data_IF_775323411328
#
_entry.id   IF_775323411328
#
_cell.length_a   1.000
_cell.length_b   1.000
_cell.length_c   1.000
_cell.angle_alpha   90.00
_cell.angle_beta   90.00
_cell.angle_gamma   90.00
#
_symmetry.space_group_name_H-M   'P 1'
#
loop_
_entity.id
_entity.type
_entity.pdbx_description
1 polymer ?
#
# COMPACT_ATOMS: atom_id res chain seq x y z
N UNK A 1 24.93 0.66 12.39
CA UNK A 1 23.94 0.91 13.80
C UNK A 1 23.24 -0.28 14.24
N UNK A 2 22.72 -0.66 15.69
CA UNK A 2 21.76 -1.59 15.94
C UNK A 2 20.28 -0.79 16.21
N UNK A 3 19.53 -1.13 15.77
CA UNK A 3 17.70 -0.91 15.18
C UNK A 3 17.21 -1.67 16.47
N UNK A 4 16.59 -1.67 17.67
CA UNK A 4 15.44 -2.29 17.95
C UNK A 4 13.88 -2.25 17.38
N UNK A 5 13.45 -2.92 16.38
CA UNK A 5 12.60 -3.18 15.35
C UNK A 5 11.32 -3.36 16.29
N UNK A 6 10.28 -2.54 16.55
CA UNK A 6 9.51 -2.59 17.34
C UNK A 6 8.20 -2.64 16.27
N UNK A 7 7.97 -3.66 15.53
CA UNK A 7 6.92 -4.09 14.42
C UNK A 7 6.35 -5.38 14.13
N UNK A 8 4.80 -5.94 13.81
CA UNK A 8 5.23 -7.08 13.57
C UNK A 8 5.21 -7.40 11.94
N UNK A 9 5.27 -8.37 11.61
CA UNK A 9 6.09 -9.24 9.93
C UNK A 9 4.65 -10.47 9.97
N UNK A 10 4.10 -10.32 8.92
CA UNK A 10 3.18 -11.52 8.43
C UNK A 10 2.71 -12.79 9.14
N UNK A 11 2.67 -13.46 9.49
CA UNK A 11 0.78 -13.15 9.59
C UNK A 11 0.35 -11.90 10.51
N UNK A 12 -1.09 -10.71 10.03
CA UNK A 12 -1.36 -10.75 8.85
C UNK A 12 -1.26 -10.03 8.20
N UNK A 13 -1.56 -10.85 6.77
CA UNK A 13 -0.38 -10.16 5.77
C UNK A 13 -1.91 -8.33 5.15
N UNK A 14 -0.76 -7.70 5.36
CA UNK A 14 -1.17 -6.22 4.85
C UNK A 14 -0.05 -5.34 4.34
N UNK A 15 -0.06 -4.10 3.90
CA UNK A 15 0.90 -3.31 2.86
C UNK A 15 2.10 -3.39 4.55
N UNK A 16 2.02 -3.11 5.51
CA UNK A 16 2.59 -2.28 6.60
C UNK A 16 3.48 -3.59 7.18
N UNK A 17 3.14 -4.50 7.50
CA UNK A 17 3.74 -5.86 7.89
C UNK A 17 4.80 -6.42 6.95
N UNK A 18 3.85 -6.24 5.41
CA UNK A 18 5.14 -7.42 4.24
C UNK A 18 6.16 -5.75 4.05
N UNK A 19 6.01 -4.60 4.55
CA UNK A 19 7.11 -3.61 4.25
C UNK A 19 8.30 -4.35 5.30
N UNK A 20 7.56 -4.00 6.65
CA UNK A 20 8.37 -4.77 7.62
C UNK A 20 9.37 -5.92 7.50
N UNK A 21 9.08 -6.42 6.86
CA UNK A 21 9.34 -8.39 6.49
C UNK A 21 10.41 -7.57 5.72
N UNK A 22 9.90 -6.94 4.34
CA UNK A 22 11.49 -6.34 3.41
C UNK A 22 12.49 -5.78 4.11
N UNK A 23 12.10 -5.15 5.09
CA UNK A 23 13.13 -4.32 5.30
C UNK A 23 14.10 -5.37 6.31
N UNK A 24 13.45 -6.10 7.23
CA UNK A 24 14.46 -7.07 7.85
C UNK A 24 14.99 -7.92 7.07
N UNK A 25 14.66 -8.60 6.21
CA UNK A 25 15.30 -9.52 4.89
C UNK A 25 16.65 -8.27 4.64
N UNK A 26 16.37 -7.98 4.13
CA UNK A 26 16.98 -6.61 3.38
C UNK A 26 18.43 -6.05 4.23
N UNK A 27 17.85 -6.12 5.81
CA UNK A 27 19.16 -5.68 6.49
C UNK A 27 19.67 -6.99 6.89
N UNK A 28 19.14 -8.39 6.99
CA UNK A 28 20.07 -9.66 6.93
C UNK A 28 19.08 -10.35 8.30
N UNK A 29 18.06 -9.81 8.65
CA UNK A 29 17.09 -10.38 10.13
C UNK A 29 17.19 -9.56 11.03
N UNK A 30 16.94 -10.96 11.72
CA UNK A 30 16.88 -10.64 13.12
C UNK A 30 18.84 -11.16 13.78
N UNK A 31 19.57 -10.23 14.21
CA UNK A 31 20.86 -10.87 14.31
C UNK A 31 21.04 -11.58 15.32
N UNK A 32 19.75 -11.94 16.29
CA UNK A 32 19.71 -12.82 17.31
C UNK A 32 19.57 -14.27 16.48
N UNK A 33 19.02 -14.21 15.25
CA UNK A 33 18.76 -15.72 14.79
C UNK A 33 20.03 -16.02 13.60
N UNK A 34 20.69 -17.35 14.09
CA UNK A 34 21.20 -17.85 13.06
C UNK A 34 21.07 -19.41 12.36
N UNK A 35 21.61 -19.42 11.42
CA UNK A 35 22.85 -18.82 10.42
C UNK A 35 21.95 -17.23 9.78
N UNK A 36 22.69 -15.89 10.00
CA UNK A 36 22.08 -14.76 9.28
C UNK A 36 21.76 -14.77 7.87
N UNK A 37 20.93 -14.38 7.29
CA UNK A 37 20.74 -14.11 5.80
C UNK A 37 21.91 -13.06 5.23
N UNK A 38 22.11 -13.31 4.48
CA UNK A 38 23.20 -12.14 3.68
C UNK A 38 22.30 -10.82 3.58
N UNK A 39 22.54 -10.07 4.17
CA UNK A 39 22.40 -8.67 3.78
C UNK A 39 22.09 -8.12 2.70
N UNK A 40 21.19 -6.93 2.00
CA UNK A 40 21.49 -6.69 0.80
C UNK A 40 22.09 -5.18 1.50
N UNK A 41 22.09 -4.21 2.61
CA UNK A 41 22.65 -3.31 2.54
C UNK A 41 23.42 -3.40 3.95
N UNK A 42 24.37 -3.34 4.01
CA UNK A 42 25.52 -3.59 4.79
C UNK A 42 25.65 -2.68 6.38
N UNK A 43 26.01 -2.75 7.60
CA UNK A 43 25.85 -1.80 8.69
C UNK A 43 25.02 -1.70 9.42
N UNK A 44 23.60 -1.95 9.29
CA UNK A 44 22.46 -1.91 9.96
C UNK A 44 22.17 -3.45 10.70
N UNK A 45 21.77 -3.54 12.03
CA UNK A 45 21.59 -4.84 12.63
C UNK A 45 20.47 -4.50 13.72
N UNK A 46 19.47 -5.27 12.47
CA UNK A 46 18.17 -5.49 13.75
C UNK A 46 18.33 -6.55 14.50
N UNK A 47 17.39 -5.98 15.60
CA UNK A 47 16.62 -7.01 16.62
C UNK A 47 15.29 -6.65 17.02
N UNK A 48 14.40 -7.85 16.33
CA UNK A 48 13.40 -7.55 16.00
C UNK A 48 12.35 -8.09 17.26
N UNK A 49 11.52 -6.71 18.24
CA UNK A 49 10.11 -7.53 18.65
C UNK A 49 8.85 -7.50 17.85
N UNK A 50 8.69 -9.06 17.45
CA UNK A 50 7.41 -9.13 16.64
C UNK A 50 5.92 -8.76 17.43
N UNK A 51 6.09 -7.55 17.54
CA UNK A 51 4.81 -7.05 18.04
C UNK A 51 3.23 -7.17 17.55
N UNK A 52 2.80 -8.26 17.49
CA UNK A 52 1.67 -8.68 16.93
C UNK A 52 0.67 -8.85 17.87
N UNK A 53 -0.23 -7.81 18.10
CA UNK A 53 -1.31 -7.37 18.62
C UNK A 53 -2.85 -8.04 18.47
N UNK A 54 -3.09 -8.26 16.91
CA UNK A 54 -4.22 -8.69 16.65
C UNK A 54 -3.72 -10.47 15.72
N UNK A 55 -4.74 -11.60 15.86
CA UNK A 55 -4.66 -12.43 15.19
C UNK A 55 -5.22 -12.35 13.50
N UNK A 56 -6.29 -11.59 13.30
CA UNK A 56 -6.64 -11.25 12.28
C UNK A 56 -7.19 -9.57 11.75
N UNK A 57 -7.62 -9.75 10.52
CA UNK A 57 -7.85 -8.08 10.35
C UNK A 57 -9.22 -7.82 10.34
N UNK A 58 -10.14 -8.64 11.87
CA UNK A 58 -11.27 -8.08 11.77
C UNK A 58 -11.21 -7.58 12.98
N UNK A 59 -9.98 -8.28 14.26
CA UNK A 59 -9.32 -8.19 15.53
C UNK A 59 -8.81 -6.60 15.69
N UNK A 60 -8.59 -5.80 13.93
CA UNK A 60 -7.68 -4.29 14.20
C UNK A 60 -8.72 -3.42 14.60
N UNK A 61 -8.21 -2.99 16.00
CA UNK A 61 -8.73 -1.89 16.77
C UNK A 61 -9.73 -2.08 18.04
N UNK A 62 -10.38 -3.68 18.14
CA UNK A 62 -10.99 -4.02 19.38
C UNK A 62 -10.61 -3.98 20.44
N UNK A 63 -10.76 -3.55 21.72
CA UNK A 63 -10.24 -3.22 23.09
C UNK A 63 -10.66 -4.77 23.72
N UNK A 64 -8.95 -5.61 24.28
CA UNK A 64 -8.95 -6.68 24.64
C UNK A 64 -7.88 -6.56 25.68
N UNK A 65 -8.76 -6.75 27.33
CA UNK A 65 -7.77 -6.61 28.29
C UNK A 65 -6.36 -7.60 28.17
N UNK A 66 -6.68 -8.89 27.46
CA UNK A 66 -5.73 -9.69 26.87
C UNK A 66 -4.58 -9.00 26.34
N UNK A 67 -4.95 -7.97 25.52
CA UNK A 67 -3.80 -7.39 24.35
C UNK A 67 -3.07 -6.01 25.72
N UNK A 68 -3.28 -5.41 26.64
CA UNK A 68 -2.51 -4.86 27.46
C UNK A 68 -1.29 -6.33 27.79
N UNK A 69 -1.74 -7.46 28.58
CA UNK A 69 -0.47 -8.23 29.10
C UNK A 69 0.49 -8.34 27.57
N UNK A 70 0.03 -7.80 26.46
CA UNK A 70 0.69 -8.99 24.98
C UNK A 70 1.36 -7.68 25.11
N UNK A 71 0.58 -6.32 25.18
CA UNK A 71 1.58 -4.79 24.89
C UNK A 71 2.73 -4.90 26.02
N UNK A 72 2.70 -5.14 27.15
CA UNK A 72 3.69 -5.47 28.20
C UNK A 72 4.98 -6.32 27.95
N UNK A 73 4.34 -7.61 27.58
CA UNK A 73 5.29 -8.14 27.31
C UNK A 73 6.18 -8.08 26.36
N UNK A 74 5.46 -7.55 24.75
CA UNK A 74 6.87 -7.12 24.11
C UNK A 74 7.27 -5.58 24.39
N UNK A 75 7.09 -5.00 25.11
CA UNK A 75 7.86 -3.58 25.84
C UNK A 75 8.93 -4.56 26.82
N UNK A 76 8.29 -5.23 27.86
CA UNK A 76 9.62 -5.93 28.43
C UNK A 76 10.80 -6.44 27.14
N UNK A 77 10.43 -7.25 26.68
CA UNK A 77 11.21 -7.74 25.46
C UNK A 77 12.02 -6.60 25.03
N UNK A 78 11.47 -5.60 24.42
CA UNK A 78 12.34 -4.64 23.95
C UNK A 78 13.56 -4.09 25.09
N UNK A 79 12.72 -3.75 26.25
CA UNK A 79 13.88 -3.74 27.24
C UNK A 79 15.24 -4.57 27.72
N UNK A 80 14.89 -5.83 27.50
CA UNK A 80 15.43 -6.80 27.55
C UNK A 80 16.51 -6.58 26.60
N UNK A 81 16.54 -7.13 25.20
CA UNK A 81 17.16 -6.47 24.07
C UNK A 81 18.05 -5.15 24.57
N UNK A 82 17.12 -4.11 24.24
CA UNK A 82 18.32 -2.58 24.87
C UNK A 82 19.41 -2.87 25.73
N UNK A 83 19.02 -3.72 26.93
CA UNK A 83 20.14 -3.35 27.95
C UNK A 83 21.42 -4.76 27.52
N UNK A 84 20.69 -6.22 26.98
CA UNK A 84 21.24 -7.50 26.86
C UNK A 84 22.34 -6.92 25.50
N UNK A 85 22.36 -6.58 24.68
CA UNK A 85 22.49 -6.54 23.04
C UNK A 85 23.23 -4.87 23.12
N UNK A 86 22.74 -3.86 24.07
CA UNK A 86 23.41 -2.57 24.04
C UNK A 86 22.84 -1.82 22.71
N UNK A 87 21.46 -2.14 22.30
CA UNK A 87 20.79 -1.33 21.37
C UNK A 87 20.11 -0.09 21.68
N UNK A 88 20.74 1.10 20.96
CA UNK A 88 20.06 2.42 21.94
C UNK A 88 18.57 2.97 20.41
N UNK A 89 18.61 2.22 19.66
CA UNK A 89 17.89 3.07 18.52
C UNK A 89 16.47 1.80 18.50
N UNK A 90 15.28 2.92 18.74
CA UNK A 90 14.16 2.38 18.66
C UNK A 90 13.01 2.60 17.82
N UNK A 91 13.07 2.01 16.80
CA UNK A 91 12.11 1.97 15.32
C UNK A 91 10.64 1.57 16.09
N UNK A 92 9.97 2.54 15.43
CA UNK A 92 8.45 1.97 16.08
C UNK A 92 7.56 2.80 14.61
N UNK A 93 6.49 1.58 14.35
CA UNK A 93 5.25 2.00 13.63
C UNK A 93 4.15 2.52 14.28
N UNK A 94 3.79 3.92 13.77
CA UNK A 94 2.71 4.45 14.83
C UNK A 94 1.63 3.84 13.65
N UNK A 95 0.61 3.93 14.24
CA UNK A 95 -0.79 3.59 14.62
C UNK A 95 -1.70 4.52 13.48
N UNK A 96 -2.67 4.25 12.77
CA UNK A 96 -3.42 5.62 12.13
C UNK A 96 -3.96 6.17 12.84
N UNK A 97 -5.05 7.02 13.02
CA UNK A 97 -5.90 8.07 13.51
C UNK A 97 -6.90 7.16 14.23
N UNK A 98 -6.92 6.24 15.22
CA UNK A 98 -7.97 6.00 15.95
C UNK A 98 -7.62 5.86 17.50
N UNK A 99 -9.03 5.86 18.15
CA UNK A 99 -8.43 5.97 20.16
C UNK A 99 -7.73 4.92 20.70
N UNK A 100 -8.62 3.85 19.63
CA UNK A 100 -7.68 2.34 20.67
C UNK A 100 -6.42 1.99 20.56
N UNK A 101 -5.80 2.35 18.71
CA UNK A 101 -4.76 2.11 18.33
C UNK A 101 -4.03 3.32 19.08
N UNK A 102 -4.25 4.24 19.42
CA UNK A 102 -3.14 5.19 19.81
C UNK A 102 -3.02 5.17 21.51
N UNK A 103 -3.60 4.73 22.12
CA UNK A 103 -3.91 4.22 23.40
C UNK A 103 -2.77 3.27 23.85
N UNK A 104 -2.43 2.30 22.82
CA UNK A 104 -1.79 1.49 22.51
C UNK A 104 -0.12 2.20 22.38
N UNK A 105 -0.13 2.60 21.63
CA UNK A 105 1.20 3.61 20.74
C UNK A 105 1.53 4.75 22.83
N UNK A 106 0.45 5.27 23.01
CA UNK A 106 0.79 6.14 24.20
C UNK A 106 1.64 4.92 25.28
N UNK A 107 0.70 3.98 25.99
CA UNK A 107 1.17 2.55 26.47
C UNK A 107 3.07 2.06 26.41
N UNK A 108 3.39 1.80 24.52
CA UNK A 108 4.57 1.74 24.27
C UNK A 108 5.48 2.74 24.55
N UNK A 109 5.04 3.96 23.94
CA UNK A 109 6.00 5.06 24.22
C UNK A 109 6.10 5.23 25.36
N UNK A 110 5.22 4.97 26.16
CA UNK A 110 5.56 5.70 27.96
C UNK A 110 6.67 4.56 28.45
N UNK A 111 6.65 3.45 27.93
CA UNK A 111 7.37 2.14 28.76
C UNK A 111 8.53 1.82 28.21
N UNK A 112 8.62 2.07 27.03
CA UNK A 112 9.76 2.12 26.23
C UNK A 112 10.95 3.11 25.90
N UNK A 113 10.08 4.42 25.44
CA UNK A 113 10.75 5.69 24.93
C UNK A 113 12.07 5.93 25.94
N UNK A 114 11.90 5.82 27.02
CA UNK A 114 12.87 6.08 28.23
C UNK A 114 14.04 5.55 28.20
N UNK A 115 14.48 4.10 27.97
CA UNK A 115 15.07 3.14 28.03
C UNK A 115 16.36 3.22 26.29
N UNK A 116 15.26 4.59 25.41
CA UNK A 116 16.40 3.95 24.27
C UNK A 116 16.95 5.80 23.86
N UNK A 117 17.74 6.15 23.69
CA UNK A 117 18.62 7.10 22.80
C UNK A 117 17.82 8.28 21.74
N UNK A 118 17.28 6.94 21.17
CA UNK A 118 16.73 7.20 19.64
C UNK A 118 15.76 6.92 19.39
N UNK A 119 14.58 7.62 19.31
CA UNK A 119 13.02 7.05 18.59
C UNK A 119 13.24 7.91 17.26
N UNK A 120 12.82 6.15 16.38
CA UNK A 120 12.52 6.56 14.99
C UNK A 120 11.18 6.21 14.54
N UNK A 121 10.73 6.77 14.20
CA UNK A 121 8.90 7.01 13.09
C UNK A 121 9.21 6.46 11.91
N UNK A 122 8.39 5.68 11.87
CA UNK A 122 8.19 5.09 10.59
C UNK A 122 6.52 4.58 9.61
N UNK A 123 6.04 6.24 9.21
CA UNK A 123 4.65 6.33 8.92
C UNK A 123 3.83 5.69 7.44
N UNK A 124 3.65 3.98 8.07
CA UNK A 124 3.02 3.24 6.78
C UNK A 124 1.54 4.06 6.39
N UNK A 125 0.69 4.74 7.24
CA UNK A 125 -0.28 5.31 7.58
C UNK A 125 -0.36 6.89 7.46
N UNK A 126 -1.61 7.37 6.66
CA UNK A 126 -1.12 8.73 6.64
C UNK A 126 -2.54 9.64 7.60
N UNK A 127 -2.18 10.59 8.09
CA UNK A 127 -3.27 11.87 8.39
C UNK A 127 -3.59 11.39 9.94
N UNK A 128 -2.39 11.50 10.68
CA UNK A 128 -3.00 11.29 12.02
C UNK A 128 -2.76 12.47 12.87
N UNK A 129 -2.17 13.40 12.37
CA UNK A 129 -1.99 14.82 13.10
C UNK A 129 -3.40 15.73 12.24
N UNK A 130 -3.87 15.23 10.89
CA UNK A 130 -5.28 16.02 10.78
C UNK A 130 -6.58 15.53 11.96
N UNK A 131 -6.60 14.19 11.86
CA UNK A 131 -7.43 13.59 12.76
C UNK A 131 -7.08 13.75 14.17
N UNK A 132 -6.22 13.97 14.88
CA UNK A 132 -6.02 14.68 16.17
C UNK A 132 -6.66 16.19 16.32
N UNK A 133 -6.35 16.90 15.49
CA UNK A 133 -6.66 18.01 15.25
C UNK A 133 -7.77 18.44 15.01
N UNK A 134 -9.21 17.74 14.64
CA UNK A 134 -9.99 17.90 13.85
C UNK A 134 -11.07 17.25 14.61
N UNK A 135 -11.21 15.88 15.12
CA UNK A 135 -11.60 15.00 15.79
C UNK A 135 -11.43 14.81 17.19
N UNK A 136 -10.41 15.78 18.00
CA UNK A 136 -10.31 15.60 19.50
C UNK A 136 -10.03 16.21 19.94
N UNK A 137 -10.02 16.34 21.84
CA UNK A 137 -10.18 17.21 22.07
C UNK A 137 -8.15 18.05 22.44
N UNK A 138 -7.93 19.36 22.67
CA UNK A 138 -6.52 19.35 23.24
C UNK A 138 -5.94 18.54 23.59
N UNK A 139 -6.36 18.71 25.04
CA UNK A 139 -5.77 17.39 26.17
C UNK A 139 -5.50 16.32 25.86
N UNK A 140 -6.21 15.32 24.87
CA UNK A 140 -5.53 14.31 23.89
C UNK A 140 -4.58 14.38 23.17
N UNK A 141 -4.85 15.54 22.25
CA UNK A 141 -4.04 15.93 21.31
C UNK A 141 -2.36 16.51 22.16
N UNK A 142 -2.54 17.23 22.91
CA UNK A 142 -1.72 17.50 24.04
C UNK A 142 -0.67 16.15 24.81
N UNK A 143 -1.16 15.34 25.18
CA UNK A 143 -0.81 14.13 25.70
C UNK A 143 -0.07 13.30 24.76
N UNK A 144 -0.67 13.22 23.57
CA UNK A 144 -0.28 12.38 22.13
C UNK A 144 1.08 13.09 22.15
N UNK A 145 1.02 14.71 21.66
CA UNK A 145 2.42 15.06 21.14
C UNK A 145 3.39 14.78 22.11
N UNK A 146 3.23 15.25 23.28
CA UNK A 146 4.14 14.94 24.95
C UNK A 146 4.48 13.32 24.86
N UNK A 147 3.95 12.38 24.79
CA UNK A 147 4.27 11.11 24.99
C UNK A 147 4.87 10.34 23.65
N UNK A 148 5.15 11.11 22.85
CA UNK A 148 5.76 10.86 21.49
C UNK A 148 7.16 11.40 21.83
N UNK A 149 7.18 12.54 22.12
CA UNK A 149 8.74 13.47 21.92
C UNK A 149 9.26 12.73 23.24
N UNK A 150 10.97 13.00 22.75
CA UNK A 150 11.83 13.88 21.41
C UNK A 150 11.81 12.12 20.41
N UNK A 151 11.32 12.68 19.06
CA UNK A 151 11.53 12.24 18.01
C UNK A 151 12.87 12.47 17.49
N UNK A 152 13.59 11.53 16.75
CA UNK A 152 15.00 11.85 16.17
C UNK A 152 14.92 11.76 14.64
N UNK A 153 13.84 10.68 14.19
CA UNK A 153 13.63 10.99 12.87
C UNK A 153 12.35 9.96 12.32
N UNK A 154 11.42 11.08 11.68
CA UNK A 154 10.20 10.91 11.10
C UNK A 154 10.43 10.26 9.55
N UNK A 155 10.42 9.00 9.53
CA UNK A 155 10.27 8.39 8.05
C UNK A 155 8.88 8.18 7.30
N UNK A 156 8.49 9.03 6.29
CA UNK A 156 7.24 9.06 5.85
C UNK A 156 7.53 8.82 4.17
N UNK A 157 6.39 8.06 3.52
CA UNK A 157 6.53 7.62 2.51
C UNK A 157 6.25 8.67 1.39
N UNK A 158 5.72 9.56 1.90
CA UNK A 158 5.61 10.66 0.50
C UNK A 158 5.37 12.17 1.30
N UNK A 159 5.50 12.98 0.53
CA UNK A 159 5.51 14.55 0.72
C UNK A 159 4.52 14.56 1.53
N UNK A 160 3.16 14.05 1.05
CA UNK A 160 1.66 14.52 1.39
C UNK A 160 1.90 14.36 3.12
N UNK A 161 2.73 12.92 3.69
CA UNK A 161 2.50 12.51 5.25
C UNK A 161 3.91 13.53 6.23
N UNK A 162 4.46 14.42 5.51
CA UNK A 162 5.48 15.20 6.62
C UNK A 162 4.70 15.75 7.64
N UNK A 163 2.93 16.28 6.72
CA UNK A 163 2.16 17.30 8.02
C UNK A 163 2.40 16.00 9.15
N UNK A 164 2.36 15.10 9.47
CA UNK A 164 1.83 14.04 10.45
C UNK A 164 3.73 13.95 11.52
N UNK A 165 4.25 14.07 10.66
CA UNK A 165 6.07 14.28 10.88
C UNK A 165 6.40 15.93 11.83
N UNK A 166 5.56 16.52 11.31
CA UNK A 166 6.48 17.53 11.68
C UNK A 166 5.23 18.42 12.82
N UNK A 167 3.85 17.75 12.75
CA UNK A 167 3.19 18.25 13.77
C UNK A 167 3.56 17.77 15.04
N UNK A 168 4.29 16.54 15.08
CA UNK A 168 5.14 15.85 16.01
C UNK A 168 6.52 16.15 16.39
N UNK A 169 6.98 17.65 15.69
CA UNK A 169 8.45 17.99 16.10
C UNK A 169 9.52 17.12 15.90
N UNK A 170 9.30 16.08 14.74
CA UNK A 170 10.58 15.38 15.07
C UNK A 170 11.69 16.32 14.34
N UNK A 171 12.65 15.52 14.54
CA UNK A 171 13.85 16.47 14.88
C UNK A 171 14.05 16.74 13.19
N UNK A 172 14.45 15.36 12.59
CA UNK A 172 14.10 14.88 11.00
C UNK A 172 13.11 14.34 10.53
N UNK A 173 12.92 14.25 9.12
CA UNK A 173 12.17 13.98 8.57
C UNK A 173 12.36 13.67 6.89
N UNK A 174 12.99 12.23 7.04
CA UNK A 174 13.24 11.48 5.79
C UNK A 174 11.94 11.38 4.93
N UNK A 175 11.88 11.66 3.63
CA UNK A 175 10.59 11.07 2.66
C UNK A 175 11.51 9.29 1.88
N UNK A 176 11.04 8.30 2.01
CA UNK A 176 11.24 6.91 1.98
C UNK A 176 10.06 6.44 1.12
N UNK A 177 10.17 6.03 -0.15
CA UNK A 177 9.41 5.12 -0.66
C UNK A 177 9.01 3.97 -0.57
N UNK A 178 7.95 3.00 -0.60
CA UNK A 178 7.35 1.54 -0.18
C UNK A 178 8.64 1.19 -1.81
N UNK A 179 9.10 0.29 -1.26
CA UNK A 179 9.87 -0.56 -2.97
C UNK A 179 9.65 -2.31 -2.21
N UNK A 180 9.50 -2.74 -3.54
CA UNK A 180 8.75 -4.54 -3.50
C UNK A 180 10.56 -5.01 -4.16
N UNK A 181 10.74 -6.67 -3.93
CA UNK A 181 11.24 -7.01 -5.24
C UNK A 181 10.39 -7.41 -6.16
N UNK A 182 11.21 -7.15 -7.82
CA UNK A 182 10.81 -6.84 -8.98
C UNK A 182 9.89 -8.69 -9.47
N UNK A 183 8.67 -8.53 -9.23
CA UNK A 183 7.85 -9.47 -9.66
C UNK A 183 7.40 -10.22 -10.95
N UNK A 184 7.94 -9.11 -11.71
CA UNK A 184 8.21 -9.18 -13.30
C UNK A 184 9.62 -8.67 -14.32
N UNK A 185 10.60 -9.68 -13.73
CA UNK A 185 12.03 -9.41 -13.59
C UNK A 185 12.08 -9.37 -15.92
N UNK A 186 10.80 -10.46 -16.17
CA UNK A 186 10.89 -10.60 -17.06
C UNK A 186 10.03 -9.48 -18.54
N UNK A 187 9.70 -8.54 -17.63
CA UNK A 187 8.61 -7.52 -18.36
C UNK A 187 9.23 -7.43 -19.62
N UNK A 188 10.54 -6.27 -20.09
CA UNK A 188 10.91 -6.24 -21.21
C UNK A 188 10.84 -7.04 -22.33
N UNK A 189 11.00 -8.53 -22.03
CA UNK A 189 11.32 -9.39 -22.95
C UNK A 189 10.07 -10.26 -23.31
N UNK A 190 8.96 -10.50 -22.52
CA UNK A 190 7.58 -11.32 -22.60
C UNK A 190 6.69 -10.30 -22.54
N UNK A 191 6.80 -9.54 -21.19
CA UNK A 191 5.19 -8.68 -21.26
C UNK A 191 4.85 -7.13 -22.20
N UNK A 192 5.91 -6.32 -21.80
CA UNK A 192 6.09 -5.50 -22.75
C UNK A 192 5.54 -5.72 -24.06
N UNK A 193 6.21 -6.59 -25.04
CA UNK A 193 5.96 -6.98 -26.41
C UNK A 193 4.71 -7.27 -26.69
N UNK A 194 4.01 -8.29 -25.64
CA UNK A 194 2.73 -8.61 -25.56
C UNK A 194 1.82 -7.73 -25.05
N UNK A 195 1.83 -6.48 -24.39
CA UNK A 195 1.25 -5.31 -24.31
C UNK A 195 1.50 -4.20 -25.63
N UNK A 196 2.39 -3.91 -25.85
CA UNK A 196 2.35 -3.55 -27.06
C UNK A 196 1.74 -4.23 -28.51
N UNK A 197 1.79 -5.29 -28.68
CA UNK A 197 0.57 -5.88 -29.81
C UNK A 197 -0.56 -6.00 -29.77
N UNK A 198 -1.25 -6.05 -28.37
CA UNK A 198 -2.59 -6.00 -27.74
C UNK A 198 -2.69 -4.45 -28.09
N UNK A 199 -1.95 -3.24 -27.80
CA UNK A 199 -2.30 -2.24 -28.26
C UNK A 199 -2.59 -1.78 -29.57
N UNK A 200 -1.86 -2.43 -30.00
CA UNK A 200 -1.49 -2.16 -31.99
C UNK A 200 -2.92 -3.05 -32.43
N UNK A 201 -3.85 -4.14 -31.73
CA UNK A 201 -4.78 -4.96 -32.36
C UNK A 201 -5.62 -3.71 -31.78
N UNK A 202 -5.70 -3.14 -30.68
CA UNK A 202 -6.81 -2.17 -30.32
C UNK A 202 -6.92 -1.20 -31.29
N UNK A 203 -5.81 -0.63 -31.42
CA UNK A 203 -5.81 0.89 -32.54
C UNK A 203 -5.81 0.62 -33.82
N UNK A 204 -5.66 -1.11 -34.22
CA UNK A 204 -6.22 -1.14 -35.69
C UNK A 204 -8.30 -1.47 -35.56
N UNK A 205 -8.56 -1.83 -34.61
CA UNK A 205 -10.13 -2.09 -34.21
C UNK A 205 -10.83 -0.39 -34.61
N UNK A 206 -10.07 1.04 -33.79
CA UNK A 206 -10.97 1.76 -33.76
C UNK A 206 -11.10 2.11 -35.28
N UNK A 207 -9.98 1.84 -36.49
CA UNK A 207 -10.57 2.21 -37.69
C UNK A 207 -11.05 1.36 -38.50
N UNK A 208 -11.55 -0.32 -38.50
CA UNK A 208 -12.06 -1.09 -38.67
C UNK A 208 -13.40 -1.58 -39.42
N UNK A 209 -14.46 -2.07 -39.62
CA UNK A 209 -15.19 -2.62 -39.66
C UNK A 209 -15.86 -3.63 -38.73
N UNK A 210 -16.92 -3.84 -37.83
CA UNK A 210 -17.43 -4.42 -36.66
C UNK A 210 -16.90 -6.26 -37.02
N UNK A 211 -16.25 -7.16 -36.22
CA UNK A 211 -15.05 -7.87 -35.77
C UNK A 211 -16.54 -8.66 -35.89
N UNK A 212 -16.95 -10.16 -36.04
CA UNK A 212 -17.80 -11.65 -35.69
C UNK A 212 -17.34 -11.60 -34.15
N UNK A 213 -16.90 -10.72 -33.75
CA UNK A 213 -16.33 -10.96 -32.15
C UNK A 213 -16.06 -9.63 -31.68
N UNK A 214 -16.19 -9.20 -30.54
CA UNK A 214 -15.64 -8.02 -29.57
C UNK A 214 -14.02 -8.46 -29.17
N UNK A 215 -13.19 -7.44 -29.41
CA UNK A 215 -12.20 -8.08 -28.39
C UNK A 215 -12.30 -7.28 -26.91
N UNK A 216 -11.76 -8.86 -25.96
CA UNK A 216 -12.14 -8.65 -24.50
C UNK A 216 -10.74 -7.50 -24.06
N UNK A 217 -10.99 -6.85 -23.66
CA UNK A 217 -10.40 -5.97 -22.54
C UNK A 217 -10.28 -6.55 -21.30
N UNK A 218 -9.06 -6.84 -20.50
CA UNK A 218 -9.53 -7.20 -18.76
C UNK A 218 -8.76 -6.42 -18.15
N UNK A 219 -9.71 -5.98 -17.07
CA UNK A 219 -9.40 -5.12 -15.98
C UNK A 219 -9.52 -5.65 -15.05
N UNK A 220 -8.57 -5.06 -14.07
CA UNK A 220 -8.16 -5.99 -12.55
C UNK A 220 -8.32 -4.63 -11.41
N UNK A 221 -9.01 -5.28 -10.34
CA UNK A 221 -9.70 -4.77 -9.33
C UNK A 221 -8.82 -5.59 -8.06
N UNK A 222 -7.18 -5.26 -7.45
CA UNK A 222 -6.69 -6.16 -6.62
C UNK A 222 -7.03 -5.21 -5.67
N UNK A 223 -7.53 -5.81 -4.26
CA UNK A 223 -7.26 -4.85 -3.18
C UNK A 223 -8.69 -5.72 -2.07
N UNK A 224 -9.07 -5.17 -0.86
CA UNK A 224 -9.93 -5.35 0.44
C UNK A 224 -11.23 -4.99 -0.86
N UNK A 225 -11.98 -5.64 -0.56
CA UNK A 225 -12.93 -5.62 -1.10
C UNK A 225 -14.02 -4.60 -0.73
N UNK A 226 -13.85 -3.34 -0.43
CA UNK A 226 -15.01 -2.31 0.47
C UNK A 226 -14.89 -1.34 -0.66
N UNK A 227 -16.09 -0.31 -0.17
CA UNK A 227 -16.63 0.79 -1.06
C UNK A 227 -15.44 1.63 -0.90
N UNK A 228 -14.75 1.85 0.35
CA UNK A 228 -14.10 3.36 0.30
C UNK A 228 -12.33 2.40 -0.61
N UNK A 229 -12.45 1.44 -1.12
CA UNK A 229 -11.36 0.90 -1.71
C UNK A 229 -12.10 1.12 -3.11
N UNK A 230 -13.02 1.57 -3.27
CA UNK A 230 -12.97 1.88 -4.93
C UNK A 230 -14.38 0.21 -5.65
N UNK A 231 -14.56 -0.75 -5.06
CA UNK A 231 -14.72 -1.83 -5.20
C UNK A 231 -16.28 -1.59 -6.30
N UNK A 232 -17.24 -1.11 -5.93
CA UNK A 232 -18.48 -0.82 -6.83
C UNK A 232 -18.49 0.12 -7.73
N UNK A 233 -17.81 1.18 -7.44
CA UNK A 233 -16.86 2.43 -8.51
C UNK A 233 -16.49 2.00 -9.62
N UNK A 234 -15.61 1.14 -9.34
CA UNK A 234 -15.04 -0.05 -10.38
C UNK A 234 -15.66 -0.90 -11.02
N UNK A 235 -16.80 -1.32 -11.02
CA UNK A 235 -17.82 -2.24 -10.73
C UNK A 235 -18.46 -1.28 -12.14
N UNK A 236 -18.92 -0.12 -11.66
CA UNK A 236 -19.90 0.99 -12.18
C UNK A 236 -19.35 1.38 -13.46
N UNK A 237 -18.60 1.69 -12.98
CA UNK A 237 -17.66 2.32 -14.29
C UNK A 237 -16.83 1.47 -15.51
N UNK A 238 -16.97 0.27 -15.29
CA UNK A 238 -16.69 -0.94 -16.13
C UNK A 238 -18.17 -0.55 -16.95
N UNK A 239 -19.17 -1.15 -15.98
CA UNK A 239 -20.53 -0.96 -16.71
C UNK A 239 -20.82 0.24 -18.06
N UNK A 240 -20.71 1.36 -17.39
CA UNK A 240 -20.45 2.58 -17.95
C UNK A 240 -19.76 2.51 -19.00
N UNK A 241 -18.33 2.29 -19.24
CA UNK A 241 -17.54 2.42 -20.30
C UNK A 241 -17.84 1.31 -21.25
N UNK A 242 -18.37 -0.11 -21.05
CA UNK A 242 -19.18 -0.59 -22.02
C UNK A 242 -20.40 0.11 -22.76
N UNK A 243 -21.04 0.49 -22.07
CA UNK A 243 -21.89 1.41 -22.73
C UNK A 243 -21.91 2.65 -23.57
N UNK A 244 -20.42 2.95 -23.53
CA UNK A 244 -20.09 3.92 -24.22
C UNK A 244 -19.54 3.26 -25.67
N UNK A 245 -18.81 2.42 -25.46
CA UNK A 245 -17.87 2.00 -26.39
C UNK A 245 -18.92 0.98 -27.44
N UNK A 246 -20.39 0.75 -26.81
CA UNK A 246 -21.54 0.36 -27.71
C UNK A 246 -22.00 1.11 -28.49
N UNK A 247 -22.00 2.49 -27.45
CA UNK A 247 -22.76 3.78 -28.31
C UNK A 247 -22.15 4.22 -29.39
N UNK A 248 -20.91 4.00 -29.24
CA UNK A 248 -19.83 4.31 -30.51
C UNK A 248 -19.15 3.43 -31.59
N UNK A 249 -20.23 2.47 -31.46
CA UNK A 249 -20.14 0.89 -32.20
C UNK A 249 -18.85 0.03 -32.27
N UNK A 250 -17.82 0.25 -31.35
CA UNK A 250 -16.38 0.02 -30.90
C UNK A 250 -16.59 -1.09 -30.63
N UNK A 251 -15.89 -2.28 -31.54
CA UNK A 251 -15.72 -3.91 -31.49
C UNK A 251 -15.12 -4.33 -30.22
N UNK A 252 -15.36 -3.39 -29.08
CA UNK A 252 -14.06 -3.88 -27.66
C UNK A 252 -15.35 -4.07 -26.55
N UNK A 253 -14.92 -4.64 -25.40
CA UNK A 253 -15.68 -4.86 -24.27
C UNK A 253 -14.58 -5.17 -23.10
N UNK A 254 -15.26 -4.34 -22.00
CA UNK A 254 -14.19 -4.77 -20.94
C UNK A 254 -15.30 -5.76 -19.94
N UNK A 255 -13.50 -6.65 -19.54
CA UNK A 255 -14.50 -7.13 -18.05
C UNK A 255 -13.58 -6.62 -17.36
N UNK A 256 -14.25 -7.05 -16.17
CA UNK A 256 -13.22 -6.90 -14.80
C UNK A 256 -13.66 -7.70 -13.75
N UNK A 257 -12.12 -8.22 -13.46
CA UNK A 257 -11.66 -9.15 -12.58
C UNK A 257 -11.39 -8.50 -11.13
N UNK A 258 -12.39 -9.10 -10.47
CA UNK A 258 -11.80 -8.55 -8.47
C UNK A 258 -11.39 -9.65 -7.82
N UNK A 259 -10.28 -8.90 -7.40
CA UNK A 259 -9.67 -10.43 -6.71
C UNK A 259 -9.30 -9.62 -5.03
N UNK A 260 -9.48 -9.90 -3.93
CA UNK A 260 -9.18 -9.38 -2.56
C UNK A 260 -10.34 -10.06 -1.94
N UNK A 261 -10.13 -9.79 -0.46
CA UNK A 261 -11.57 -10.53 0.48
C UNK A 261 -12.42 -8.98 0.79
N UNK A 262 -13.84 -9.45 0.84
CA UNK A 262 -14.98 -8.51 1.63
C UNK A 262 -14.60 -8.73 3.05
N UNK A 263 -14.47 -7.07 3.76
CA UNK A 263 -14.27 -7.07 4.75
C UNK A 263 -15.30 -6.97 5.87
N UNK A 264 -16.78 -6.59 5.51
CA UNK A 264 -17.94 -6.79 5.72
C UNK A 264 -18.63 -7.17 5.24
N UNK A 265 -19.60 -7.90 5.98
CA UNK A 265 -20.76 -8.61 5.57
C UNK A 265 -21.98 -7.89 4.40
N UNK A 266 -22.30 -7.19 4.91
CA UNK A 266 -22.82 -5.77 3.94
C UNK A 266 -22.50 -5.81 2.61
N UNK A 267 -20.63 -5.38 2.59
CA UNK A 267 -20.36 -5.17 0.75
C UNK A 267 -20.44 -6.32 0.72
N UNK A 268 -20.29 -7.65 1.00
CA UNK A 268 -20.43 -8.96 0.35
C UNK A 268 -21.79 -9.32 0.24
N UNK A 269 -22.83 -8.88 0.78
CA UNK A 269 -24.35 -9.64 0.40
C UNK A 269 -24.29 -8.00 -0.70
N UNK A 270 -23.97 -7.03 -0.56
CA UNK A 270 -24.94 -6.37 -1.71
C UNK A 270 -23.80 -6.48 -2.98
N UNK A 271 -22.97 -7.08 -3.09
CA UNK A 271 -21.99 -7.71 -4.28
C UNK A 271 -22.46 -8.46 -5.05
N UNK A 272 -22.84 -9.84 -4.13
CA UNK A 272 -23.96 -10.90 -4.92
C UNK A 272 -25.13 -10.45 -4.80
N UNK A 273 -25.75 -9.50 -4.47
CA UNK A 273 -27.19 -8.80 -4.56
C UNK A 273 -26.95 -8.10 -6.64
N UNK A 274 -25.66 -7.80 -6.51
CA UNK A 274 -25.34 -6.96 -7.60
C UNK A 274 -25.60 -8.13 -8.84
N UNK A 275 -24.44 -9.17 -8.62
CA UNK A 275 -24.33 -10.40 -9.53
C UNK A 275 -25.20 -11.31 -10.02
N UNK A 276 -26.65 -11.11 -9.31
CA UNK A 276 -27.58 -11.85 -9.86
C UNK A 276 -28.42 -10.84 -11.13
N UNK A 277 -27.67 -9.95 -11.47
CA UNK A 277 -28.42 -9.25 -12.92
C UNK A 277 -27.09 -9.96 -13.79
N UNK A 278 -27.72 -10.07 -15.24
CA UNK A 278 -27.31 -10.94 -16.00
C UNK A 278 -26.27 -10.21 -16.61
N UNK A 279 -26.36 -8.94 -16.73
CA UNK A 279 -25.18 -7.83 -17.54
C UNK A 279 -24.12 -7.69 -16.48
N UNK A 280 -24.41 -7.29 -15.18
CA UNK A 280 -23.26 -7.51 -14.12
C UNK A 280 -22.37 -8.62 -13.95
N UNK A 281 -22.87 -10.10 -14.13
CA UNK A 281 -22.71 -11.00 -13.96
C UNK A 281 -21.28 -11.40 -14.87
N UNK A 282 -21.87 -11.75 -16.15
CA UNK A 282 -21.71 -11.35 -17.74
C UNK A 282 -20.01 -10.37 -17.51
N UNK A 283 -20.14 -9.62 -16.69
CA UNK A 283 -18.83 -8.41 -16.88
C UNK A 283 -17.80 -8.23 -15.72
N UNK A 284 -18.40 -8.51 -14.56
CA UNK A 284 -17.87 -8.22 -13.52
C UNK A 284 -17.56 -10.06 -12.86
N UNK A 285 -16.10 -9.89 -12.78
CA UNK A 285 -15.96 -11.81 -12.03
C UNK A 285 -15.24 -11.74 -10.52
N UNK A 286 -15.03 -12.24 -9.49
CA UNK A 286 -14.78 -12.51 -8.34
C UNK A 286 -14.15 -13.71 -8.02
N UNK A 287 -12.93 -13.14 -8.14
CA UNK A 287 -11.74 -14.25 -8.42
C UNK A 287 -11.07 -14.88 -6.69
N UNK A 288 -12.08 -14.08 -5.57
CA UNK A 288 -11.71 -14.29 -4.39
C UNK A 288 -10.37 -13.39 -3.75
N UNK A 289 -9.77 -14.05 -2.74
CA UNK A 289 -8.31 -13.71 -2.26
C UNK A 289 -7.09 -14.63 -3.04
N UNK A 290 -6.45 -13.75 -4.12
CA UNK A 290 -4.97 -14.34 -4.57
C UNK A 290 -3.81 -13.84 -3.68
N UNK A 291 -2.68 -14.56 -3.83
CA UNK A 291 -1.49 -14.15 -3.40
C UNK A 291 -0.76 -15.35 -4.43
N UNK A 292 0.73 -14.54 -4.02
CA UNK A 292 2.07 -15.48 -5.16
C UNK A 292 1.64 -15.69 -7.04
N UNK A 293 1.59 -16.52 -7.22
CA UNK A 293 1.73 -17.07 -8.86
C UNK A 293 0.13 -16.58 -9.35
N UNK A 294 -0.45 -16.75 -8.63
CA UNK A 294 -2.01 -16.62 -8.92
C UNK A 294 -2.72 -15.31 -9.13
N UNK A 295 -1.71 -14.18 -8.27
CA UNK A 295 -1.77 -12.91 -8.46
C UNK A 295 -0.99 -12.66 -9.60
N UNK A 296 0.55 -13.04 -9.34
CA UNK A 296 1.17 -12.55 -10.81
C UNK A 296 0.28 -13.05 -12.10
N UNK A 297 0.03 -13.80 -11.99
CA UNK A 297 -0.91 -14.22 -13.83
C UNK A 297 -2.16 -13.06 -13.83
N UNK A 298 -2.90 -12.92 -12.74
CA UNK A 298 -3.54 -11.47 -13.09
C UNK A 298 -3.20 -10.21 -13.25
N UNK A 299 -2.14 -10.27 -12.64
CA UNK A 299 -1.83 -9.24 -13.17
C UNK A 299 -0.82 -9.10 -14.44
N UNK A 300 -0.37 -10.05 -15.12
CA UNK A 300 -0.06 -10.25 -16.17
C UNK A 300 -1.01 -10.31 -17.34
N UNK A 301 -2.18 -11.24 -17.25
CA UNK A 301 -3.08 -11.19 -17.92
C UNK A 301 -3.90 -9.76 -18.23
N UNK A 302 -4.05 -8.84 -17.54
CA UNK A 302 -5.20 -7.67 -17.18
C UNK A 302 -4.21 -6.54 -18.37
N UNK A 303 -5.21 -6.07 -18.97
CA UNK A 303 -4.67 -5.08 -19.84
C UNK A 303 -4.89 -2.76 -19.35
N UNK A 304 -5.46 -3.38 -18.04
CA UNK A 304 -5.41 -2.14 -17.17
C UNK A 304 -5.73 -2.31 -15.62
N UNK A 305 -5.32 -1.85 -14.58
CA UNK A 305 -5.16 -1.62 -13.68
C UNK A 305 -6.46 -0.40 -12.63
N UNK A 306 -7.30 -1.07 -12.10
CA UNK A 306 -8.69 0.03 -11.71
C UNK A 306 -8.34 0.06 -10.26
N UNK A 307 -8.01 1.14 -9.64
CA UNK A 307 -8.03 1.24 -7.89
C UNK A 307 -8.62 2.74 -7.58
N UNK A 308 -9.83 3.22 -7.76
CA UNK A 308 -10.06 4.22 -7.34
C UNK A 308 -10.59 4.82 -5.51
N UNK A 309 -9.42 4.41 -4.79
CA UNK A 309 -9.66 4.26 -3.33
C UNK A 309 -9.92 5.84 -2.92
N UNK A 310 -10.48 5.91 -2.02
CA UNK A 310 -11.05 6.81 -1.06
C UNK A 310 -10.56 6.55 0.44
N UNK A 311 -10.31 5.30 0.55
CA UNK A 311 -9.22 4.96 1.91
C UNK A 311 -8.79 5.70 2.72
N UNK A 312 -9.57 6.24 4.17
CA UNK A 312 -8.97 7.08 4.68
C UNK A 312 -7.03 6.65 5.20
N UNK A 313 -7.07 5.73 5.53
CA UNK A 313 -5.94 4.76 5.85
C UNK A 313 -5.11 4.91 4.46
N UNK A 314 -5.11 5.11 3.48
CA UNK A 314 -4.08 5.26 2.43
C UNK A 314 -3.19 6.05 2.38
N UNK A 315 -2.02 5.21 1.86
CA UNK A 315 -0.58 5.88 2.28
C UNK A 315 -0.04 5.62 0.71
N UNK A 316 0.69 4.63 0.92
CA UNK A 316 1.60 4.20 -0.57
C UNK A 316 1.39 2.48 -0.72
N UNK A 317 -0.32 2.16 -1.22
CA UNK A 317 -0.67 0.82 -1.73
C UNK A 317 0.17 -0.06 -2.28
N UNK A 318 0.28 -1.34 -1.91
CA UNK A 318 1.67 -2.10 -2.49
C UNK A 318 1.53 -2.87 -4.10
N UNK A 319 -0.24 -3.12 -3.80
CA UNK A 319 -1.08 -3.01 -5.26
C UNK A 319 -0.72 -1.79 -6.26
N UNK A 320 -0.99 -0.98 -6.31
CA UNK A 320 -0.65 0.00 -7.24
C UNK A 320 0.89 -0.66 -7.75
N UNK A 321 1.79 -0.76 -6.72
CA UNK A 321 3.47 -0.84 -6.88
C UNK A 321 3.25 -1.73 -7.91
N UNK A 322 2.78 -3.30 -7.20
CA UNK A 322 2.70 -4.04 -7.84
C UNK A 322 2.44 -3.57 -9.76
N UNK A 323 0.94 -3.28 -9.40
CA UNK A 323 0.61 -3.02 -10.91
C UNK A 323 1.62 -2.05 -11.91
N UNK A 324 2.04 -1.54 -11.39
CA UNK A 324 3.10 -0.79 -12.18
C UNK A 324 4.69 -1.20 -12.49
N UNK A 325 4.94 -2.41 -11.81
CA UNK A 325 5.71 -3.68 -12.21
C UNK A 325 5.42 -3.82 -13.06
N UNK A 326 3.94 -4.37 -13.26
CA UNK A 326 3.70 -5.04 -14.46
C UNK A 326 3.73 -4.54 -15.54
N UNK A 327 3.63 -3.02 -15.53
CA UNK A 327 3.13 -2.27 -16.63
C UNK A 327 1.69 -2.04 -17.00
N UNK A 328 0.98 -1.97 -15.90
CA UNK A 328 -0.50 -1.99 -16.19
C UNK A 328 -0.88 -0.17 -16.56
N UNK A 329 -1.48 0.15 -17.63
CA UNK A 329 -2.18 1.42 -17.45
C UNK A 329 -2.89 0.86 -16.24
N UNK A 330 -3.36 2.37 -15.10
CA UNK A 330 -3.98 2.64 -13.86
C UNK A 330 -5.00 3.55 -13.96
N UNK A 331 -5.99 3.33 -13.60
CA UNK A 331 -6.45 4.30 -13.50
C UNK A 331 -6.77 4.48 -12.02
N UNK A 332 -6.64 5.54 -10.89
CA UNK A 332 -6.69 5.76 -9.46
C UNK A 332 -7.50 7.11 -9.28
N UNK A 333 -7.51 7.66 -7.80
CA UNK A 333 -7.99 8.68 -7.54
C UNK A 333 -6.55 9.59 -7.05
N UNK A 334 -6.59 10.83 -7.19
CA UNK A 334 -6.38 11.89 -6.50
C UNK A 334 -6.77 12.52 -5.06
N UNK A 335 -6.22 10.84 -4.21
CA UNK A 335 -6.72 10.65 -2.96
C UNK A 335 -5.17 10.76 -2.10
N UNK A 336 -4.75 11.28 -1.46
CA UNK A 336 -3.73 12.08 -0.38
C UNK A 336 -2.17 12.01 -0.77
N UNK A 337 -1.77 10.67 -1.03
CA UNK A 337 -0.25 10.38 -1.63
C UNK A 337 -0.40 9.96 -2.96
N UNK A 338 -1.13 9.18 -3.81
CA UNK A 338 -1.27 8.34 -4.80
C UNK A 338 -1.09 9.32 -6.01
N UNK A 339 -1.08 10.53 -6.07
CA UNK A 339 -0.69 11.25 -7.34
C UNK A 339 0.86 11.25 -6.95
N UNK A 340 1.35 11.38 -5.92
CA UNK A 340 2.48 11.40 -6.03
C UNK A 340 3.21 9.89 -5.94
N UNK A 341 2.70 9.03 -6.56
CA UNK A 341 3.32 7.78 -6.83
C UNK A 341 3.17 7.29 -8.37
N UNK A 342 2.36 8.29 -9.01
CA UNK A 342 2.41 7.67 -10.71
C UNK A 342 3.49 9.35 -11.46
N UNK A 343 3.70 9.00 -12.20
CA UNK A 343 4.76 9.25 -13.43
C UNK A 343 4.13 11.27 -13.24
N UNK A 344 4.41 12.39 -13.31
CA UNK A 344 4.06 13.72 -13.66
C UNK A 344 2.98 13.42 -14.62
N UNK A 345 1.96 14.61 -14.58
CA UNK A 345 0.59 14.74 -15.68
C UNK A 345 0.55 13.23 -16.13
N UNK A 346 0.25 11.94 -15.20
CA UNK A 346 -0.28 10.82 -15.69
C UNK A 346 -1.93 11.07 -15.86
N UNK A 347 -2.59 10.04 -17.02
CA UNK A 347 -3.31 10.90 -17.19
C UNK A 347 -4.97 10.09 -16.63
N UNK A 348 -4.82 8.93 -16.10
CA UNK A 348 -5.58 7.80 -15.34
C UNK A 348 -6.01 8.18 -13.93
N UNK A 349 -5.71 9.77 -12.96
CA UNK A 349 -5.89 9.94 -12.12
C UNK A 349 -7.30 10.96 -12.07
N UNK A 350 -8.27 10.85 -12.05
CA UNK A 350 -9.67 11.27 -11.64
C UNK A 350 -9.52 11.83 -10.16
N UNK A 351 -10.59 12.40 -9.99
CA UNK A 351 -10.70 13.74 -8.62
C UNK A 351 -11.38 12.64 -7.87
N UNK A 352 -12.27 11.79 -7.75
CA UNK A 352 -13.07 11.12 -6.92
C UNK A 352 -13.76 9.95 -7.49
N UNK A 353 -14.10 8.99 -6.44
CA UNK A 353 -15.05 7.53 -7.13
C UNK A 353 -16.45 7.97 -7.85
N UNK A 354 -16.28 8.60 -8.83
CA UNK A 354 -17.48 8.99 -9.49
C UNK A 354 -17.09 8.01 -11.26
N UNK A 355 -18.46 7.14 -10.58
CA UNK A 355 -18.14 6.18 -12.01
C UNK A 355 -18.08 7.11 -13.60
N UNK A 356 -18.67 7.86 -13.75
CA UNK A 356 -18.19 8.81 -15.06
C UNK A 356 -17.00 9.29 -15.34
N UNK A 357 -16.59 9.60 -14.41
CA UNK A 357 -15.24 10.13 -14.48
C UNK A 357 -14.16 8.91 -14.22
N UNK A 358 -14.73 8.06 -13.43
CA UNK A 358 -13.86 6.99 -14.09
C UNK A 358 -13.62 6.09 -15.31
N UNK A 359 -15.42 6.21 -16.05
CA UNK A 359 -15.37 5.28 -17.29
C UNK A 359 -14.40 6.27 -18.55
N UNK A 360 -14.50 7.35 -18.23
CA UNK A 360 -13.52 8.55 -19.48
C UNK A 360 -12.24 8.08 -19.26
N UNK A 361 -11.89 8.06 -17.88
CA UNK A 361 -10.37 7.77 -17.69
C UNK A 361 -9.60 6.62 -18.19
N UNK A 362 -11.26 5.16 -18.27
CA UNK A 362 -10.74 3.87 -18.79
C UNK A 362 -10.68 3.83 -20.34
N UNK A 363 -11.28 4.77 -20.76
CA UNK A 363 -11.14 4.95 -22.07
C UNK A 363 -10.23 5.82 -22.93
N UNK A 364 -9.79 6.72 -22.45
CA UNK A 364 -8.82 7.56 -22.66
C UNK A 364 -7.50 6.94 -22.18
N UNK A 365 -7.37 5.98 -21.07
CA UNK A 365 -5.89 5.38 -21.13
C UNK A 365 -5.93 4.00 -21.97
N UNK A 366 -7.07 3.25 -22.48
CA UNK A 366 -6.63 2.53 -23.45
C UNK A 366 -6.43 2.84 -24.57
N UNK A 367 -6.18 4.20 -25.46
CA UNK A 367 -5.01 5.04 -26.36
C UNK A 367 -4.23 5.07 -25.87
N UNK A 368 -3.41 4.56 -24.92
CA UNK A 368 -2.14 5.45 -24.44
C UNK A 368 -1.30 4.44 -24.24
N UNK A 369 -0.15 4.42 -24.87
CA UNK A 369 0.92 3.65 -24.59
C UNK A 369 1.29 3.44 -23.17
N UNK A 370 0.76 4.38 -22.13
CA UNK A 370 1.94 4.47 -20.89
C UNK A 370 1.96 3.26 -19.89
N UNK A 371 2.26 2.28 -20.30
CA UNK A 371 2.34 0.96 -19.57
C UNK A 371 3.67 0.93 -19.16
N UNK A 372 4.49 1.40 -20.40
CA UNK A 372 5.88 1.31 -20.38
C UNK A 372 6.47 2.45 -19.48
N UNK A 373 6.03 3.83 -19.33
CA UNK A 373 6.44 4.75 -18.74
C UNK A 373 5.99 4.62 -17.05
N UNK A 374 4.82 3.63 -16.90
CA UNK A 374 4.48 3.20 -15.53
C UNK A 374 5.92 2.09 -14.98
N UNK A 375 6.00 1.16 -15.45
CA UNK A 375 7.07 0.00 -15.28
C UNK A 375 8.27 1.06 -15.60
N UNK A 376 9.06 1.90 -16.12
CA UNK A 376 10.10 2.65 -15.87
C UNK A 376 10.00 3.41 -14.24
N UNK A 377 8.91 4.14 -14.71
CA UNK A 377 8.68 4.64 -12.70
C UNK A 377 8.32 3.98 -12.00
N UNK A 378 8.55 2.48 -11.47
CA UNK A 378 8.71 1.06 -10.88
C UNK A 378 10.01 1.02 -10.34
N UNK A 379 10.73 0.90 -11.50
CA UNK A 379 12.31 0.65 -11.54
C UNK A 379 12.97 1.54 -11.02
N UNK A 380 12.63 2.62 -10.83
CA UNK A 380 13.76 3.96 -10.31
C UNK A 380 13.08 4.48 -9.60
N UNK A 381 11.73 4.13 -8.60
CA UNK A 381 11.18 4.35 -7.73
C UNK A 381 10.85 3.69 -6.85
N UNK A 382 10.45 2.55 -6.55
CA UNK A 382 9.59 1.81 -6.14
C UNK A 382 10.10 0.09 -5.79
N UNK A 383 11.35 -0.14 -6.55
CA UNK A 383 12.36 -1.43 -6.49
C UNK A 383 12.54 -1.11 -5.30
N UNK A 384 13.09 -2.71 -4.35
CA UNK A 384 13.39 -3.45 -3.19
C UNK A 384 14.87 -2.57 -3.18
N UNK A 385 15.71 -2.42 -3.90
CA UNK A 385 17.17 -1.75 -3.54
C UNK A 385 16.96 -0.54 -3.67
N UNK A 386 16.45 0.51 -4.04
CA UNK A 386 16.18 1.74 -4.10
C UNK A 386 15.27 1.91 -2.82
N UNK A 387 14.33 1.62 -2.52
CA UNK A 387 13.68 1.34 -0.49
C UNK A 387 14.68 1.32 0.20
N UNK A 388 15.48 0.26 0.45
CA UNK A 388 16.56 -0.15 1.14
C UNK A 388 17.71 0.92 1.27
N UNK A 389 18.04 1.26 0.31
CA UNK A 389 19.20 2.07 0.23
C UNK A 389 18.80 3.42 0.72
N UNK A 390 17.49 3.94 0.50
CA UNK A 390 16.75 5.12 0.96
C UNK A 390 16.70 5.66 2.57
N UNK A 391 16.29 3.96 2.76
CA UNK A 391 16.26 3.40 4.28
C UNK A 391 17.48 3.47 5.27
N UNK A 392 17.86 2.78 4.63
CA UNK A 392 19.78 2.65 5.34
C UNK A 392 20.29 3.98 5.24
N UNK A 393 19.99 5.16 4.07
CA UNK A 393 20.67 6.48 4.51
C UNK A 393 19.90 7.22 5.28
N UNK A 394 18.38 7.22 5.70
CA UNK A 394 17.96 7.92 6.57
C UNK A 394 18.21 7.41 7.88
N UNK A 395 18.30 6.31 8.01
CA UNK A 395 18.59 5.27 9.68
C UNK A 395 20.02 5.84 10.29
N UNK A 396 20.91 5.79 8.80
CA UNK A 396 22.06 6.28 9.25
C UNK A 396 22.24 7.81 9.52
N UNK A 397 21.52 8.73 8.85
CA UNK A 397 21.47 10.06 9.26
C UNK A 397 21.46 10.09 10.84
N UNK A 398 20.57 9.18 11.56
CA UNK A 398 20.48 9.84 13.28
C UNK A 398 21.92 9.93 13.87
N UNK A 399 23.07 8.84 13.47
CA UNK A 399 23.99 8.55 14.02
C UNK A 399 24.98 10.00 14.00
N UNK A 400 24.42 10.82 12.99
CA UNK A 400 25.55 12.04 13.12
C UNK A 400 25.69 13.34 13.87
N UNK A 401 24.82 12.93 14.97
CA UNK A 401 24.50 14.11 15.89
C UNK A 401 24.31 13.16 17.41
#
# INVERSE_FOLDING_TARGET
MKLLVFAHTPPPHHGQSYMVQLMLEGFGGDARRLPGQPARVDGIQCYHVNARFSRGLQDVGEFQSAKIFLILWFCLQAIYIRFRHGVTNFYYVPAPGKRVALFRDWLIMLLCRPFFDRVILHWHAAGLAKWLETENPINFRTTTYRLFRPIHLSIVLSRYNRADAEKLLSTRIAVVNNGIPDPCPDFETVVLPHRLQRFDDRKRLFNRAPLAEPMVIGALFLAHCTREKGLFASAEAVLRANRLLAERALPMRIKLTIAGNFVTDDEREEFKRLHQDSVFAATIEYAGFVSGEKKDQLLRQADLFIFPTQYLGENQPVNLIEAMAFGLPIVTTRWRSLPEMLPPNYPGLVDNQDPDKIAAAILGILEDKSGEIVHRHFTDTFSLDHHLSDLAAALRSVEVF
#
